data_IF_865018078498
#
_entry.id   IF_865018078498
#
_cell.length_a   1.000
_cell.length_b   1.000
_cell.length_c   1.000
_cell.angle_alpha   90.00
_cell.angle_beta   90.00
_cell.angle_gamma   90.00
#
_symmetry.space_group_name_H-M   'P 1'
#
loop_
_entity.id
_entity.type
_entity.pdbx_description
1 polymer ?
#
# COMPACT_ATOMS: atom_id res chain seq x y z
N UNK A 1 27.09 -25.61 -7.09
CA UNK A 1 25.20 -25.22 -7.40
C UNK A 1 25.27 -24.07 -6.25
N UNK A 2 23.75 -23.38 -7.16
CA UNK A 2 24.09 -22.10 -6.76
C UNK A 2 22.80 -22.02 -5.50
N UNK A 3 22.75 -21.06 -4.41
CA UNK A 3 22.34 -21.28 -3.03
C UNK A 3 20.80 -21.31 -3.26
N UNK A 4 19.88 -21.38 -3.21
CA UNK A 4 18.18 -21.20 -2.84
C UNK A 4 18.20 -20.37 -2.14
N UNK A 5 17.71 -19.20 -2.84
CA UNK A 5 17.38 -18.02 -1.97
C UNK A 5 15.66 -18.08 -1.14
N UNK A 6 16.01 -17.57 -0.02
CA UNK A 6 14.93 -17.81 1.10
C UNK A 6 13.59 -17.16 0.50
N UNK A 7 12.17 -17.16 1.19
CA UNK A 7 11.25 -16.30 1.09
C UNK A 7 11.29 -14.71 0.97
N UNK A 8 11.85 -14.45 2.27
CA UNK A 8 12.11 -12.84 2.69
C UNK A 8 13.34 -12.65 1.31
N UNK A 9 14.21 -12.88 1.12
CA UNK A 9 14.94 -12.56 0.17
C UNK A 9 14.72 -12.43 -1.20
N UNK A 10 13.64 -13.14 -1.62
CA UNK A 10 12.57 -12.71 -2.48
C UNK A 10 11.47 -12.13 -2.78
N UNK A 11 10.50 -11.56 -1.56
CA UNK A 11 10.09 -11.10 -1.60
C UNK A 11 9.84 -9.78 -0.25
N UNK A 12 10.82 -9.62 -0.08
CA UNK A 12 11.01 -8.16 1.32
C UNK A 12 9.92 -7.95 1.71
N UNK A 13 9.01 -7.15 0.39
CA UNK A 13 7.57 -6.64 0.58
C UNK A 13 6.93 -7.14 1.73
N UNK A 14 6.49 -8.17 1.49
CA UNK A 14 5.72 -9.28 3.02
C UNK A 14 6.36 -9.38 3.69
N UNK A 15 7.87 -8.88 4.38
CA UNK A 15 8.48 -9.40 5.97
C UNK A 15 8.75 -8.27 5.94
N UNK A 16 8.62 -6.83 5.74
CA UNK A 16 8.55 -4.97 6.37
C UNK A 16 8.15 -5.65 8.21
N UNK A 17 9.06 -4.66 9.11
CA UNK A 17 8.84 -4.40 10.00
C UNK A 17 7.24 -4.05 10.18
N UNK A 18 6.50 -4.23 11.13
CA UNK A 18 4.97 -3.36 11.58
C UNK A 18 6.00 -1.91 12.28
N UNK A 19 5.17 -1.08 11.02
CA UNK A 19 5.39 0.56 11.56
C UNK A 19 4.64 0.85 12.76
N UNK A 20 3.31 0.27 12.80
CA UNK A 20 2.17 0.74 13.88
C UNK A 20 2.19 1.83 13.52
N UNK A 21 1.79 2.54 12.47
CA UNK A 21 1.18 4.04 12.23
C UNK A 21 -0.28 3.72 12.25
N UNK A 22 -0.83 5.00 13.18
CA UNK A 22 -2.67 4.72 13.30
C UNK A 22 -2.31 6.17 12.43
N UNK A 23 -2.99 5.67 11.21
CA UNK A 23 -3.30 6.59 9.73
C UNK A 23 -4.52 7.85 10.19
N UNK A 24 -5.27 7.50 10.93
CA UNK A 24 -6.09 8.11 11.62
C UNK A 24 -5.94 9.61 12.53
N UNK A 25 -4.81 9.49 12.70
CA UNK A 25 -3.79 10.28 13.47
C UNK A 25 -3.31 11.64 12.71
N UNK A 26 -3.01 10.62 11.49
CA UNK A 26 -2.18 12.08 10.41
C UNK A 26 -2.92 11.86 9.87
N UNK A 27 -2.47 13.80 9.00
CA UNK A 27 -3.04 14.19 7.79
C UNK A 27 -2.19 14.58 6.86
N UNK A 28 -2.53 14.63 5.81
CA UNK A 28 -1.78 15.14 3.95
C UNK A 28 -1.08 16.39 4.63
N UNK A 29 0.11 15.98 4.53
CA UNK A 29 1.29 17.13 4.51
C UNK A 29 1.95 17.59 3.07
N UNK A 30 1.66 17.07 2.09
CA UNK A 30 1.65 17.44 0.74
C UNK A 30 0.27 16.83 -0.37
N UNK A 31 0.29 17.83 -1.19
CA UNK A 31 -1.12 17.22 -2.27
C UNK A 31 -1.01 15.60 -3.09
N UNK A 32 -1.70 15.46 -3.44
CA UNK A 32 -2.16 14.28 -4.23
C UNK A 32 -2.11 14.61 -5.65
N UNK A 33 -0.68 13.98 -6.72
CA UNK A 33 -0.42 14.26 -7.49
C UNK A 33 -0.63 12.71 -8.78
N UNK A 34 -0.38 11.93 -8.43
CA UNK A 34 -1.04 10.51 -9.33
C UNK A 34 -1.97 9.67 -8.83
N UNK A 35 -2.92 9.28 -9.17
CA UNK A 35 -3.88 7.82 -9.17
C UNK A 35 -3.85 7.52 -9.90
N UNK A 36 -2.85 5.85 -9.88
CA UNK A 36 -2.67 4.59 -10.55
C UNK A 36 -4.20 3.72 -10.37
N UNK A 37 -4.82 3.97 -11.46
CA UNK A 37 -6.19 3.22 -11.36
C UNK A 37 -5.75 1.99 -11.61
N UNK A 38 -5.01 1.40 -12.09
CA UNK A 38 -4.66 -0.45 -12.55
C UNK A 38 -5.24 -1.08 -11.65
N UNK A 39 -5.76 -2.30 -11.92
CA UNK A 39 -6.30 -2.98 -11.40
C UNK A 39 -4.95 -4.09 -10.88
N UNK A 40 -5.22 -5.06 -10.27
CA UNK A 40 -4.02 -6.16 -9.24
C UNK A 40 -3.78 -6.74 -10.06
N UNK A 41 -2.27 -6.66 -10.12
CA UNK A 41 -1.73 -8.03 -11.38
C UNK A 41 -1.69 -7.20 -12.84
N UNK A 42 -2.11 -6.03 -12.94
CA UNK A 42 -1.52 -5.11 -14.07
C UNK A 42 0.04 -4.79 -14.44
N UNK A 43 0.43 -4.99 -13.88
CA UNK A 43 2.31 -4.05 -13.57
C UNK A 43 2.17 -3.16 -12.25
N UNK A 44 1.42 -2.94 -11.05
CA UNK A 44 0.89 -1.97 -10.37
C UNK A 44 2.74 -2.03 -9.24
N UNK A 45 3.16 -3.18 -8.85
CA UNK A 45 4.34 -3.36 -8.41
C UNK A 45 5.44 -2.25 -8.98
N UNK A 46 5.45 -2.87 -10.58
CA UNK A 46 6.45 -1.91 -11.68
C UNK A 46 5.99 -0.37 -11.51
N UNK A 47 4.90 -0.22 -12.02
CA UNK A 47 4.05 1.42 -11.81
C UNK A 47 4.55 2.18 -10.75
N UNK A 48 4.04 1.36 -8.97
CA UNK A 48 5.21 2.08 -7.78
C UNK A 48 6.57 2.34 -7.83
N UNK A 49 7.55 1.24 -8.45
CA UNK A 49 8.69 1.65 -8.92
C UNK A 49 8.99 2.77 -9.50
N UNK A 50 8.28 2.65 -11.00
CA UNK A 50 8.62 4.33 -11.69
C UNK A 50 8.14 5.24 -11.11
N UNK A 51 7.63 5.52 -10.50
CA UNK A 51 6.87 6.88 -9.96
C UNK A 51 7.59 6.99 -8.96
N UNK A 52 8.08 6.34 -8.22
CA UNK A 52 9.40 6.72 -6.92
C UNK A 52 10.59 6.93 -7.99
N UNK A 53 11.55 6.35 -9.22
CA UNK A 53 12.43 6.82 -9.97
C UNK A 53 12.33 8.06 -10.23
N UNK A 54 11.00 8.45 -10.84
CA UNK A 54 10.83 9.95 -11.72
C UNK A 54 10.56 10.68 -10.36
N UNK A 55 10.61 10.53 -9.25
CA UNK A 55 10.50 11.41 -7.99
C UNK A 55 9.50 11.77 -6.99
N UNK A 56 8.61 10.88 -7.44
CA UNK A 56 7.66 11.13 -6.05
C UNK A 56 7.76 9.99 -5.55
N UNK A 57 7.40 10.85 -4.30
CA UNK A 57 8.57 9.94 -2.58
C UNK A 57 6.98 9.32 -2.14
N UNK A 58 7.05 8.06 -0.94
CA UNK A 58 5.59 7.79 -0.40
C UNK A 58 4.79 7.11 -1.54
N UNK A 59 5.30 7.08 -2.35
CA UNK A 59 3.75 6.47 -3.48
C UNK A 59 3.39 4.72 -2.90
N UNK A 60 1.96 5.37 -3.04
CA UNK A 60 1.37 3.83 -1.68
C UNK A 60 1.01 2.82 -2.85
N UNK A 61 0.84 1.08 -2.32
CA UNK A 61 0.94 0.26 -2.89
C UNK A 61 0.27 -0.72 -2.06
N UNK A 62 -0.42 -1.06 -2.69
CA UNK A 62 -1.28 -2.46 -1.65
C UNK A 62 -0.31 -3.57 -0.48
N UNK A 63 0.72 -3.21 -0.81
CA UNK A 63 1.70 -4.29 -0.40
C UNK A 63 2.12 -3.68 1.18
N UNK A 64 2.02 -1.91 1.11
CA UNK A 64 1.67 -0.90 2.18
C UNK A 64 1.28 -1.66 3.27
N UNK A 65 -0.09 -2.70 3.76
CA UNK A 65 -0.86 -3.42 4.13
C UNK A 65 0.16 -4.58 5.31
N UNK A 66 1.09 -4.77 4.59
CA UNK A 66 2.07 -5.74 5.60
C UNK A 66 2.78 -5.00 6.22
N UNK A 67 3.58 -4.28 5.81
CA UNK A 67 4.47 -3.27 6.76
C UNK A 67 3.53 -2.16 7.90
N UNK A 68 2.28 -1.76 7.77
CA UNK A 68 1.08 -1.34 9.05
C UNK A 68 -0.37 -1.34 8.46
N UNK A 69 -0.46 -3.21 8.93
CA UNK A 69 -1.29 -4.31 9.43
C UNK A 69 -2.69 -3.07 9.66
N UNK A 70 -2.61 -2.12 10.59
CA UNK A 70 -3.64 -1.45 11.35
C UNK A 70 -4.24 -0.50 10.50
N UNK A 71 -3.98 -0.13 9.42
CA UNK A 71 -4.26 0.44 8.27
C UNK A 71 -5.45 -0.63 7.60
N UNK A 72 -5.33 -1.69 7.58
CA UNK A 72 -6.81 -2.52 7.06
C UNK A 72 -8.00 -2.27 7.48
N UNK A 73 -7.84 -1.81 8.68
CA UNK A 73 -9.61 -1.35 9.54
C UNK A 73 -9.81 0.03 8.75
N UNK A 74 -9.13 0.26 8.17
CA UNK A 74 -9.45 2.37 7.99
C UNK A 74 -10.20 1.89 6.31
N UNK A 75 -8.91 0.91 5.47
CA UNK A 75 -9.87 0.42 4.22
C UNK A 75 -11.35 -0.31 4.16
N UNK A 76 -11.76 -1.45 5.22
CA UNK A 76 -12.69 -1.89 5.76
C UNK A 76 -13.87 -1.22 6.01
N UNK A 77 -13.45 0.35 6.88
CA UNK A 77 -14.42 0.99 7.39
C UNK A 77 -14.93 1.97 5.97
N UNK A 78 -14.10 2.72 4.73
CA UNK A 78 -14.06 3.06 4.09
C UNK A 78 -14.99 2.15 2.71
N UNK A 79 -14.65 0.96 2.75
CA UNK A 79 -15.32 -0.41 1.93
C UNK A 79 -16.88 -0.27 2.23
N UNK A 80 -17.35 -0.15 3.09
CA UNK A 80 -18.28 -0.57 4.28
C UNK A 80 -19.07 0.84 4.18
N UNK A 81 -19.01 1.95 4.24
CA UNK A 81 -19.47 3.89 3.89
C UNK A 81 -19.56 3.99 2.18
N UNK A 82 -18.80 2.90 1.56
CA UNK A 82 -19.17 3.11 0.30
C UNK A 82 -20.65 2.27 -0.27
N UNK A 83 -20.51 1.11 0.61
CA UNK A 83 -21.20 -0.31 -0.24
C UNK A 83 -22.36 -1.13 0.70
N UNK A 84 -22.32 -0.51 2.03
CA UNK A 84 -23.40 -0.84 2.86
C UNK A 84 -24.50 0.40 2.68
N UNK A 85 -25.70 -0.11 2.34
CA UNK A 85 -26.92 1.09 2.65
C UNK A 85 -26.87 1.51 3.73
N UNK A 86 -26.51 2.82 3.51
CA UNK A 86 -26.98 3.62 4.91
C UNK A 86 -28.28 4.95 4.52
N UNK A 87 -29.03 4.30 5.66
CA UNK A 87 -30.20 4.78 6.05
C UNK A 87 -30.00 6.25 5.38
N UNK A 88 -30.44 7.14 4.38
CA UNK A 88 -30.95 7.98 3.44
C UNK A 88 -31.44 9.21 5.03
#
# INVERSE_FOLDING_TARGET
>A
MSRMQTLEEKHPELFQPDLNIDRRKCTRTVPMEVLALGMSRTGTSSMQRALMILGYNEVYHGFAMFANPCEVELWKEAFHRKYDLQPG
#
